data_IF_040235164206
#
_entry.id   IF_040235164206
#
_cell.length_a   1.000
_cell.length_b   1.000
_cell.length_c   1.000
_cell.angle_alpha   90.00
_cell.angle_beta   90.00
_cell.angle_gamma   90.00
#
_symmetry.space_group_name_H-M   'P 1'
#
loop_
_entity.id
_entity.type
_entity.pdbx_description
1 polymer ?
#
# COMPACT_ATOMS: atom_id res chain seq x y z
N UNK A 1 -12.04 -9.66 1.40
CA UNK A 1 -11.00 -9.78 2.74
C UNK A 1 -12.30 -10.37 3.84
N UNK A 2 -12.20 -10.55 4.57
CA UNK A 2 -12.33 -11.67 5.59
C UNK A 2 -11.05 -12.31 6.48
N UNK A 3 -11.90 -12.12 7.63
CA UNK A 3 -10.81 -12.75 8.88
C UNK A 3 -9.67 -11.96 9.19
N UNK A 4 -8.19 -12.77 10.18
CA UNK A 4 -7.14 -11.80 10.34
C UNK A 4 -7.03 -11.05 9.44
N UNK A 5 -6.94 -10.94 7.64
CA UNK A 5 -6.41 -9.82 7.15
C UNK A 5 -7.20 -8.28 6.98
N UNK A 6 -8.80 -8.52 7.65
CA UNK A 6 -9.76 -7.87 7.28
C UNK A 6 -9.37 -7.12 9.09
N UNK A 7 -8.80 -8.07 10.22
CA UNK A 7 -8.66 -7.06 11.27
C UNK A 7 -7.88 -6.56 11.52
N UNK A 8 -6.54 -6.92 10.42
CA UNK A 8 -5.29 -6.03 10.30
C UNK A 8 -5.75 -4.82 9.58
N UNK A 9 -6.13 -5.04 8.51
CA UNK A 9 -6.48 -3.85 7.45
C UNK A 9 -7.47 -2.54 8.76
N UNK A 10 -7.90 -3.14 9.14
CA UNK A 10 -8.65 -1.96 10.41
C UNK A 10 -8.65 -1.94 11.90
N UNK A 11 -7.55 -3.02 11.92
CA UNK A 11 -6.32 -1.78 13.53
C UNK A 11 -5.20 -0.85 12.35
N UNK A 12 -4.52 -1.19 11.34
CA UNK A 12 -3.71 -0.21 10.87
C UNK A 12 -4.47 1.12 10.36
N UNK A 13 -5.51 0.60 10.04
CA UNK A 13 -6.18 2.46 9.12
C UNK A 13 -6.61 2.99 10.22
N UNK A 14 -7.53 2.50 11.97
CA UNK A 14 -7.33 3.07 13.15
C UNK A 14 -5.97 3.89 13.79
N UNK A 15 -4.94 3.25 13.53
CA UNK A 15 -3.71 3.75 13.75
C UNK A 15 -3.40 4.88 13.29
N UNK A 16 -3.37 4.55 11.80
CA UNK A 16 -3.07 5.70 11.34
C UNK A 16 -4.14 6.96 11.47
N UNK A 17 -5.15 7.02 11.31
CA UNK A 17 -6.45 7.66 10.78
C UNK A 17 -6.00 8.08 12.63
N UNK A 18 -6.19 7.68 13.68
CA UNK A 18 -5.49 8.53 14.88
C UNK A 18 -4.36 9.67 14.71
N UNK A 19 -3.48 8.50 14.63
CA UNK A 19 -2.03 9.62 14.48
C UNK A 19 -1.92 10.66 13.21
N UNK A 20 -2.72 11.03 12.49
CA UNK A 20 -2.66 11.94 11.71
C UNK A 20 -3.41 13.36 12.43
N UNK A 21 -2.43 14.37 11.61
CA UNK A 21 -3.11 15.51 11.78
C UNK A 21 -4.23 16.27 11.43
N UNK A 22 -4.47 17.45 11.88
CA UNK A 22 -5.93 17.94 11.28
C UNK A 22 -5.52 18.24 9.88
N UNK A 23 -6.56 18.14 8.71
CA UNK A 23 -8.06 17.95 8.38
C UNK A 23 -8.01 16.49 8.57
N UNK A 24 -6.99 15.75 8.21
CA UNK A 24 -6.60 14.39 7.94
C UNK A 24 -6.81 13.26 9.35
N UNK A 25 -7.05 13.83 10.54
CA UNK A 25 -6.72 13.20 11.88
C UNK A 25 -8.33 12.72 11.85
N UNK A 26 -8.50 11.02 12.61
CA UNK A 26 -9.58 10.13 12.32
C UNK A 26 -10.37 10.41 10.64
N UNK A 27 -9.90 10.55 9.91
CA UNK A 27 -10.40 10.22 8.76
C UNK A 27 -9.96 8.94 8.04
N UNK A 28 -10.52 8.28 8.03
CA UNK A 28 -10.74 6.45 6.83
C UNK A 28 -11.35 6.67 5.47
N UNK A 29 -11.24 5.61 4.25
CA UNK A 29 -11.75 6.26 3.42
C UNK A 29 -12.33 4.76 2.87
N UNK A 30 -14.03 4.37 2.61
CA UNK A 30 -14.62 3.35 2.07
C UNK A 30 -13.42 2.78 0.60
N UNK A 31 -13.47 1.86 0.67
CA UNK A 31 -13.04 1.22 -0.26
C UNK A 31 -14.40 0.86 -1.61
N UNK A 32 -14.79 1.55 -2.09
CA UNK A 32 -15.66 1.30 -3.06
C UNK A 32 -15.83 2.25 -3.88
N UNK A 33 -17.03 1.98 -4.97
CA UNK A 33 -17.02 2.98 -6.54
C UNK A 33 -17.67 4.40 -6.16
N UNK A 34 -18.38 4.75 -5.01
CA UNK A 34 -18.91 5.91 -4.58
C UNK A 34 -17.68 5.98 -3.54
N UNK A 35 -16.43 6.61 -3.44
CA UNK A 35 -15.38 6.47 -2.06
C UNK A 35 -15.94 7.31 -1.14
N UNK A 36 -15.88 7.51 0.11
CA UNK A 36 -16.50 8.52 1.05
C UNK A 36 -15.36 8.39 2.15
N UNK A 37 -14.89 9.51 2.86
CA UNK A 37 -14.25 9.83 3.95
C UNK A 37 -15.12 10.14 4.97
N UNK A 38 -14.84 8.92 6.04
CA UNK A 38 -15.84 8.72 7.33
C UNK A 38 -14.85 9.22 8.55
N UNK A 39 -15.41 9.50 9.05
CA UNK A 39 -14.79 10.54 10.48
C UNK A 39 -15.22 9.64 11.33
N UNK A 40 -14.20 8.85 11.75
CA UNK A 40 -13.85 7.99 13.17
C UNK A 40 -13.28 8.79 14.54
N UNK A 41 -13.84 9.40 14.76
CA UNK A 41 -13.34 10.54 15.79
C UNK A 41 -14.39 9.08 16.97
N UNK A 42 -13.34 8.82 18.46
CA UNK A 42 -13.72 8.39 19.31
C UNK A 42 -14.92 9.12 20.00
N UNK A 43 -15.98 9.02 20.37
CA UNK A 43 -16.92 9.85 21.20
C UNK A 43 -16.14 9.39 22.45
N UNK A 44 -16.89 10.07 23.74
CA UNK A 44 -16.48 9.48 25.41
C UNK A 44 -16.88 8.28 25.64
N UNK A 45 -16.58 7.39 25.93
CA UNK A 45 -16.78 6.14 26.45
C UNK A 45 -16.70 4.93 25.21
N UNK A 46 -16.50 5.49 23.88
CA UNK A 46 -16.72 4.62 22.84
C UNK A 46 -15.47 3.53 23.07
N UNK A 47 -15.62 2.40 23.08
CA UNK A 47 -14.29 1.21 23.49
C UNK A 47 -13.93 0.90 22.15
N UNK A 48 -12.61 0.16 22.12
CA UNK A 48 -12.21 -0.51 20.88
C UNK A 48 -12.95 -1.55 19.84
N UNK A 49 -13.62 -1.99 20.60
CA UNK A 49 -14.21 -2.82 20.05
C UNK A 49 -15.63 -2.34 19.46
N UNK A 50 -16.02 -1.37 19.97
CA UNK A 50 -17.05 -0.66 18.98
C UNK A 50 -16.67 0.21 17.44
N UNK A 51 -15.61 0.75 18.02
CA UNK A 51 -14.45 1.38 16.99
C UNK A 51 -14.37 0.17 15.49
N UNK A 52 -14.04 -0.39 16.16
CA UNK A 52 -13.81 -1.81 15.10
C UNK A 52 -14.83 -2.14 14.60
N UNK A 53 -16.11 -2.27 15.57
CA UNK A 53 -17.27 -2.62 14.47
C UNK A 53 -17.90 -1.67 13.66
N UNK A 54 -17.74 -0.42 14.52
CA UNK A 54 -18.02 1.06 13.04
C UNK A 54 -16.97 0.88 11.73
N UNK A 55 -15.88 0.63 12.10
CA UNK A 55 -15.34 0.63 10.63
C UNK A 55 -15.64 -1.17 10.46
N UNK A 56 -15.62 -2.13 10.73
CA UNK A 56 -15.84 -3.13 9.85
C UNK A 56 -17.31 -3.25 9.14
N UNK A 57 -18.42 -2.52 9.52
CA UNK A 57 -19.34 -2.55 8.57
C UNK A 57 -19.89 -1.54 8.01
N UNK A 58 -19.04 -0.65 7.98
CA UNK A 58 -19.13 0.48 6.75
C UNK A 58 -19.39 -0.31 5.32
N UNK A 59 -19.67 0.68 4.48
CA UNK A 59 -19.71 -0.08 2.62
C UNK A 59 -18.27 -0.52 2.52
N UNK A 60 -18.01 -1.51 2.65
CA UNK A 60 -16.84 -1.59 1.46
C UNK A 60 -16.68 -2.17 0.24
N UNK A 61 -17.80 -2.18 -0.37
CA UNK A 61 -18.21 -2.32 -1.60
C UNK A 61 -17.20 -3.48 -2.43
N UNK A 62 -17.03 -3.73 -3.45
CA UNK A 62 -16.64 -4.72 -4.41
C UNK A 62 -15.78 -4.27 -5.07
N UNK A 63 -15.12 -3.14 -5.34
CA UNK A 63 -14.57 -2.18 -6.43
C UNK A 63 -14.15 -0.35 -5.62
N UNK A 64 -13.11 -0.31 -6.53
CA UNK A 64 -12.46 0.91 -5.88
C UNK A 64 -12.20 2.08 -7.31
N UNK A 65 -12.63 3.48 -6.60
CA UNK A 65 -12.79 4.38 -7.71
C UNK A 65 -11.18 5.22 -7.06
N UNK A 66 -10.17 5.03 -7.72
CA UNK A 66 -9.26 5.36 -6.77
C UNK A 66 -9.09 7.13 -7.56
N UNK A 67 -9.78 7.18 -8.87
CA UNK A 67 -9.83 8.83 -9.12
C UNK A 67 -10.69 9.90 -8.34
N UNK A 68 -12.15 9.29 -8.00
CA UNK A 68 -12.82 9.45 -6.81
C UNK A 68 -12.21 9.65 -5.77
N UNK A 69 -11.57 8.86 -4.87
CA UNK A 69 -10.88 9.08 -3.75
C UNK A 69 -9.85 10.58 -4.05
N UNK A 70 -9.17 10.31 -4.79
CA UNK A 70 -8.30 11.87 -4.97
C UNK A 70 -9.16 13.05 -5.29
N UNK A 71 -10.23 12.95 -5.83
CA UNK A 71 -10.93 13.72 -6.22
C UNK A 71 -11.69 14.74 -4.71
N UNK A 72 -12.02 14.06 -4.31
CA UNK A 72 -12.39 13.88 -2.35
C UNK A 72 -11.34 14.39 -1.81
N UNK A 73 -9.68 13.77 -1.97
CA UNK A 73 -8.64 15.00 -1.56
C UNK A 73 -8.93 16.16 -1.50
N UNK A 74 -8.82 16.16 -3.41
CA UNK A 74 -8.77 17.81 -3.46
C UNK A 74 -10.04 18.76 -2.88
N UNK A 75 -10.80 18.13 -2.88
CA UNK A 75 -12.06 18.55 -2.78
C UNK A 75 -11.66 19.16 -0.88
N UNK A 76 -11.96 18.33 -0.15
CA UNK A 76 -11.16 18.66 0.86
C UNK A 76 -10.12 19.68 1.33
N UNK A 77 -9.36 19.56 0.42
CA UNK A 77 -8.14 20.26 0.56
C UNK A 77 -8.37 22.02 0.26
N UNK A 78 -9.05 21.74 -0.99
CA UNK A 78 -9.73 23.23 -1.83
C UNK A 78 -10.66 24.16 -0.48
N UNK A 79 -11.68 23.56 -0.35
CA UNK A 79 -12.98 23.52 0.47
C UNK A 79 -12.51 24.47 1.89
N UNK A 80 -11.19 23.45 2.63
CA UNK A 80 -10.54 23.84 3.95
C UNK A 80 -9.17 24.77 4.11
N UNK A 81 -8.67 24.84 2.28
CA UNK A 81 -7.76 25.93 1.91
C UNK A 81 -6.40 25.47 3.12
N UNK A 82 -6.27 24.15 2.77
CA UNK A 82 -5.13 23.29 3.61
C UNK A 82 -3.91 23.71 3.30
N UNK A 83 -2.92 24.28 4.06
CA UNK A 83 -1.24 24.34 3.84
C UNK A 83 -1.11 22.59 3.39
N UNK A 84 0.37 23.70 2.19
CA UNK A 84 0.61 22.40 1.45
C UNK A 84 1.28 21.32 2.00
N UNK A 85 1.62 22.01 3.03
CA UNK A 85 2.85 21.00 4.28
C UNK A 85 1.93 20.02 5.24
N UNK A 86 0.62 20.40 4.93
CA UNK A 86 -0.31 20.12 5.67
C UNK A 86 -1.68 19.13 4.70
N UNK A 87 -0.91 18.74 3.35
CA UNK A 87 -1.57 18.17 2.57
C UNK A 87 -1.22 16.51 3.09
N UNK A 88 -1.69 15.57 2.64
CA UNK A 88 -1.59 13.83 3.15
C UNK A 88 -0.41 13.52 1.94
N UNK A 89 0.36 13.20 2.48
CA UNK A 89 1.65 12.67 1.48
C UNK A 89 1.52 11.24 1.33
N UNK A 90 0.71 10.48 2.16
CA UNK A 90 0.56 8.92 1.98
C UNK A 90 -1.01 8.34 1.42
N UNK A 91 -1.30 7.59 0.82
CA UNK A 91 -2.80 7.27 0.57
C UNK A 91 -2.07 5.26 0.85
N UNK A 92 -2.44 4.91 1.72
CA UNK A 92 -2.46 3.36 2.40
C UNK A 92 -3.82 3.01 1.87
N UNK A 93 -3.32 1.38 0.77
CA UNK A 93 -4.18 0.58 0.45
C UNK A 93 -3.90 -0.56 1.24
N UNK A 94 -4.65 -0.85 2.41
CA UNK A 94 -5.11 -2.57 2.79
C UNK A 94 -6.38 -3.49 2.07
N UNK A 95 -5.62 -4.08 1.46
CA UNK A 95 -6.70 -5.01 0.45
C UNK A 95 -5.92 -6.49 0.73
N UNK A 96 -6.49 -7.42 0.25
CA UNK A 96 -5.97 -8.65 -0.18
C UNK A 96 -6.19 -9.59 -1.78
N UNK A 97 -5.79 -8.11 -1.98
CA UNK A 97 -5.66 -8.24 -3.74
C UNK A 97 -6.51 -9.04 -4.65
N UNK A 98 -7.88 -8.73 -4.80
CA UNK A 98 -9.29 -8.43 -5.40
C UNK A 98 -9.20 -7.71 -6.22
N UNK A 99 -7.76 -6.91 -7.21
CA UNK A 99 -7.63 -5.76 -7.98
C UNK A 99 -8.26 -6.37 -9.30
N UNK A 100 -8.49 -7.04 -9.43
CA UNK A 100 -9.27 -7.33 -10.57
C UNK A 100 -10.02 -6.91 -11.64
N UNK A 101 -10.71 -5.77 -10.73
CA UNK A 101 -11.79 -4.85 -10.68
C UNK A 101 -11.92 -3.30 -10.78
N UNK A 102 -10.27 -3.03 -10.46
CA UNK A 102 -10.29 -1.41 -10.13
C UNK A 102 -9.64 -0.81 -11.46
N UNK A 103 -9.45 -1.79 -12.36
CA UNK A 103 -9.24 -0.94 -13.87
C UNK A 103 -8.80 -1.23 -14.81
N UNK A 104 -9.81 -1.96 -15.62
CA UNK A 104 -10.04 -3.25 -16.92
C UNK A 104 -9.62 -2.98 -17.61
N UNK A 105 -8.55 -1.92 -17.91
CA UNK A 105 -7.73 -1.33 -19.74
C UNK A 105 -6.46 -0.66 -18.93
N UNK A 106 -5.47 -0.51 -19.62
CA UNK A 106 -4.95 0.00 -20.14
C UNK A 106 -5.04 2.17 -19.29
N UNK A 107 -5.37 2.18 -19.06
CA UNK A 107 -6.39 3.65 -18.55
C UNK A 107 -5.12 4.07 -16.84
N UNK A 108 -5.19 3.12 -15.99
CA UNK A 108 -4.21 3.51 -15.20
C UNK A 108 -2.86 4.67 -15.39
N UNK A 109 -2.23 4.39 -16.29
CA UNK A 109 -1.13 5.24 -16.00
C UNK A 109 -1.75 6.70 -16.58
N UNK A 110 -2.14 6.78 -17.28
CA UNK A 110 -3.35 8.11 -17.76
C UNK A 110 -3.94 8.52 -16.95
N UNK A 111 -4.74 7.90 -15.87
CA UNK A 111 -5.47 8.27 -14.53
C UNK A 111 -4.49 8.95 -13.78
N UNK A 112 -3.72 8.16 -13.44
CA UNK A 112 -2.72 8.65 -12.52
C UNK A 112 -2.24 10.08 -12.83
N UNK A 113 -1.87 10.12 -14.13
CA UNK A 113 -0.74 11.37 -14.69
C UNK A 113 -2.15 12.58 -14.62
N UNK A 114 -3.30 12.08 -14.92
CA UNK A 114 -4.73 12.80 -15.10
C UNK A 114 -4.71 13.30 -13.12
N UNK A 115 -4.71 12.41 -12.46
CA UNK A 115 -4.79 12.96 -11.04
C UNK A 115 -3.31 13.63 -10.60
N UNK A 116 -2.37 13.42 -11.01
CA UNK A 116 -0.94 14.32 -10.83
C UNK A 116 -1.17 15.51 -11.36
N UNK A 117 -1.86 16.15 -12.56
CA UNK A 117 -2.06 17.14 -13.22
C UNK A 117 -3.34 18.51 -12.36
N UNK A 118 -4.17 17.43 -12.10
CA UNK A 118 -5.32 18.38 -11.01
C UNK A 118 -5.12 18.53 -9.63
N UNK A 119 -4.11 17.72 -8.75
CA UNK A 119 -3.06 18.16 -7.72
C UNK A 119 -2.52 19.36 -7.78
N UNK A 120 -1.27 19.39 -9.21
CA UNK A 120 -0.54 20.62 -9.19
C UNK A 120 -1.50 21.94 -9.75
N UNK A 121 -2.56 21.40 -10.41
CA UNK A 121 -3.56 22.91 -10.63
C UNK A 121 -3.80 23.29 -9.73
N UNK A 122 -4.36 22.83 -8.29
CA UNK A 122 -4.84 23.33 -7.30
C UNK A 122 -3.32 23.88 -6.21
N UNK A 123 -2.29 23.30 -6.87
CA UNK A 123 -1.15 24.13 -6.12
C UNK A 123 -0.76 22.96 -4.96
N UNK A 124 -1.71 21.58 -5.35
CA UNK A 124 -0.75 20.50 -4.34
C UNK A 124 0.08 19.54 -4.86
N UNK A 125 0.79 18.64 -3.64
CA UNK A 125 1.45 17.80 -4.93
C UNK A 125 0.37 16.51 -4.19
N UNK A 126 0.56 15.23 -5.55
CA UNK A 126 -0.21 14.11 -5.50
C UNK A 126 0.14 13.39 -4.31
N UNK A 127 -0.87 12.44 -3.20
CA UNK A 127 0.20 11.69 -2.30
C UNK A 127 0.29 10.84 -3.50
N UNK A 128 1.40 10.26 -2.23
CA UNK A 128 1.91 8.70 -2.93
C UNK A 128 1.22 7.53 -2.28
N UNK A 129 0.85 6.17 -3.02
CA UNK A 129 0.20 5.47 -2.77
C UNK A 129 0.83 4.18 -2.29
N UNK A 130 0.45 3.51 -0.99
CA UNK A 130 0.66 2.37 -0.82
C UNK A 130 -0.14 1.53 -1.11
N UNK A 131 0.07 0.29 -1.90
CA UNK A 131 -0.65 -0.74 -1.87
C UNK A 131 0.34 -1.66 -1.11
N UNK A 132 -0.77 -2.42 -0.08
CA UNK A 132 -0.31 -3.72 1.28
C UNK A 132 -1.35 -4.37 1.08
N UNK A 133 -0.73 -5.54 0.27
CA UNK A 133 -1.40 -6.79 0.24
C UNK A 133 -1.46 -7.62 1.87
N UNK A 134 -2.42 -7.80 2.39
CA UNK A 134 -2.57 -8.18 3.81
C UNK A 134 -2.84 -10.20 3.51
N UNK A 135 -2.76 -10.37 2.36
CA UNK A 135 -3.25 -12.04 2.20
C UNK A 135 -1.98 -12.79 2.52
N UNK A 136 -1.98 -13.14 3.70
CA UNK A 136 -0.87 -14.41 4.39
C UNK A 136 -0.72 -15.62 2.98
N UNK A 137 -0.86 -15.65 1.52
CA UNK A 137 -1.06 -16.84 0.80
C UNK A 137 0.49 -17.05 0.49
N UNK A 138 0.86 -17.43 1.22
CA UNK A 138 2.03 -18.70 0.79
C UNK A 138 1.70 -19.52 -0.49
N UNK A 139 3.17 -18.81 -1.37
CA UNK A 139 3.02 -18.98 -2.48
C UNK A 139 1.89 -18.18 -3.60
N UNK A 140 2.35 -17.13 -4.43
CA UNK A 140 1.77 -16.47 -5.06
C UNK A 140 2.66 -15.86 -5.87
N UNK A 141 3.62 -16.26 -6.84
CA UNK A 141 3.64 -16.04 -8.25
C UNK A 141 5.13 -15.61 -8.34
N UNK A 142 6.28 -15.32 -7.29
CA UNK A 142 7.38 -14.92 -7.72
C UNK A 142 8.34 -16.62 -7.60
N UNK A 143 8.44 -17.08 -8.48
CA UNK A 143 9.10 -18.10 -8.71
C UNK A 143 10.77 -17.48 -9.06
N UNK A 144 11.77 -17.76 -8.08
CA UNK A 144 13.19 -17.64 -8.35
C UNK A 144 13.34 -17.61 -9.24
N UNK A 145 13.87 -16.38 -9.88
CA UNK A 145 14.17 -16.69 -11.68
C UNK A 145 15.49 -17.28 -11.66
N UNK A 146 16.36 -17.81 -10.66
CA UNK A 146 17.33 -18.79 -10.93
C UNK A 146 17.61 -20.46 -11.35
N UNK A 147 16.16 -20.97 -11.05
CA UNK A 147 15.92 -22.29 -11.37
C UNK A 147 14.78 -23.26 -12.69
N UNK A 148 15.06 -21.88 -13.58
CA UNK A 148 14.60 -22.97 -14.79
C UNK A 148 16.15 -23.35 -15.43
N UNK A 149 16.20 -24.86 -15.12
CA UNK A 149 17.09 -25.40 -16.23
C UNK A 149 17.16 -25.56 -17.41
N UNK A 150 18.16 -25.03 -18.27
CA UNK A 150 18.24 -24.53 -19.59
C UNK A 150 17.82 -26.25 -20.67
N UNK A 151 17.42 -27.07 -19.90
CA UNK A 151 16.99 -28.11 -20.40
C UNK A 151 15.45 -28.40 -21.63
N UNK A 152 14.44 -27.57 -20.87
CA UNK A 152 13.25 -28.17 -21.17
C UNK A 152 12.39 -26.83 -22.09
N UNK A 153 12.74 -26.48 -22.79
CA UNK A 153 12.35 -25.70 -23.83
C UNK A 153 11.79 -25.54 -24.74
N UNK A 154 11.34 -27.19 -25.64
CA UNK A 154 10.85 -27.21 -26.58
C UNK A 154 9.47 -27.27 -26.48
N UNK A 155 8.55 -27.17 -25.24
CA UNK A 155 7.01 -27.57 -25.01
C UNK A 155 6.36 -26.25 -25.21
N UNK A 156 7.23 -24.93 -24.71
CA UNK A 156 6.73 -23.65 -23.76
C UNK A 156 5.87 -22.71 -24.92
N UNK A 157 5.88 -23.26 -26.16
CA UNK A 157 5.18 -22.39 -27.25
C UNK A 157 3.87 -21.78 -27.28
N UNK A 158 3.20 -21.85 -26.23
CA UNK A 158 1.52 -21.56 -25.99
C UNK A 158 1.25 -21.09 -24.48
N UNK A 159 1.74 -20.96 -23.50
CA UNK A 159 2.01 -20.50 -21.87
C UNK A 159 2.37 -18.86 -21.87
N UNK A 160 2.21 -18.34 -22.78
CA UNK A 160 2.55 -16.71 -22.24
C UNK A 160 1.25 -15.63 -22.22
N UNK A 161 0.49 -15.59 -21.05
CA UNK A 161 -0.30 -14.66 -20.48
C UNK A 161 -1.13 -15.06 -19.68
N UNK A 162 -1.37 -16.64 -19.65
CA UNK A 162 -2.66 -16.63 -18.15
C UNK A 162 -2.44 -17.32 -17.26
N UNK A 163 -1.26 -17.46 -16.27
CA UNK A 163 -0.57 -18.26 -15.40
C UNK A 163 -0.10 -17.04 -14.82
N UNK A 164 0.45 -15.78 -15.66
CA UNK A 164 0.71 -14.72 -14.45
C UNK A 164 -0.35 -13.36 -14.21
N UNK A 165 -1.57 -13.68 -14.83
CA UNK A 165 -2.17 -12.16 -15.40
C UNK A 165 -3.33 -12.19 -14.30
N UNK A 166 -2.83 -11.65 -13.34
CA UNK A 166 -4.15 -10.56 -12.49
C UNK A 166 -3.42 -9.36 -12.87
N UNK A 167 -4.28 -8.36 -13.43
CA UNK A 167 -3.99 -6.86 -14.11
C UNK A 167 -3.82 -6.19 -13.24
N UNK A 168 -2.36 -6.15 -12.70
CA UNK A 168 -2.05 -4.92 -11.67
C UNK A 168 -2.32 -3.44 -12.26
N UNK A 169 -2.97 -2.76 -11.22
CA UNK A 169 -3.33 -0.98 -11.60
C UNK A 169 -2.27 -0.52 -11.98
N UNK A 170 -1.01 -0.95 -11.04
CA UNK A 170 0.01 -0.25 -11.71
C UNK A 170 1.60 -1.03 -11.56
N UNK A 171 2.30 -0.32 -12.45
CA UNK A 171 3.35 -1.24 -12.74
C UNK A 171 4.18 -0.79 -11.37
N UNK A 172 4.82 -1.88 -10.88
CA UNK A 172 6.03 -1.75 -9.57
C UNK A 172 6.72 -0.69 -10.11
N UNK A 173 7.33 -0.61 -10.88
CA UNK A 173 8.35 0.70 -11.27
C UNK A 173 7.61 2.46 -11.54
N UNK A 174 6.59 2.49 -11.49
CA UNK A 174 5.85 3.53 -11.30
C UNK A 174 5.95 4.57 -10.37
N UNK A 175 6.78 6.12 -10.43
CA UNK A 175 6.96 6.93 -9.38
C UNK A 175 6.13 6.94 -9.07
N UNK A 176 5.95 7.58 -7.41
CA UNK A 176 5.11 7.56 -6.57
C UNK A 176 3.95 6.74 -5.70
N UNK A 177 4.53 5.30 -6.47
CA UNK A 177 3.19 4.27 -6.18
C UNK A 177 4.19 2.66 -6.15
N UNK A 178 4.07 2.03 -4.55
CA UNK A 178 4.57 1.17 -3.74
C UNK A 178 3.85 0.31 -3.62
N UNK A 179 4.53 -0.78 -3.70
CA UNK A 179 3.65 -2.52 -3.61
C UNK A 179 4.13 -3.17 -2.47
N UNK A 180 3.47 -3.56 -1.34
CA UNK A 180 3.94 -4.28 -0.25
C UNK A 180 3.39 -5.47 -0.23
N UNK A 181 3.62 -6.49 -0.14
CA UNK A 181 2.75 -8.14 0.53
C UNK A 181 3.56 -8.80 1.67
N UNK A 182 2.50 -9.25 2.43
CA UNK A 182 3.08 -10.12 3.99
C UNK A 182 2.73 -8.79 4.87
N UNK A 183 2.99 -9.77 5.86
CA UNK A 183 3.22 -9.08 7.29
C UNK A 183 4.56 -9.43 8.06
N UNK A 184 4.90 -8.46 8.61
CA UNK A 184 6.39 -8.47 9.46
C UNK A 184 6.28 -7.65 10.29
N UNK A 185 6.84 -7.70 11.73
CA UNK A 185 6.89 -6.92 12.94
C UNK A 185 8.27 -5.64 12.34
N UNK A 186 9.13 -6.47 11.42
CA UNK A 186 9.87 -5.24 11.44
C UNK A 186 9.19 -4.38 10.10
N UNK A 187 8.59 -4.90 9.15
CA UNK A 187 7.33 -3.88 7.99
C UNK A 187 6.68 -3.25 8.72
N UNK A 188 6.34 -3.80 9.58
CA UNK A 188 4.82 -2.69 11.34
C UNK A 188 6.15 -1.69 11.85
N UNK A 189 6.75 -2.04 12.30
CA UNK A 189 8.08 -0.94 12.92
C UNK A 189 8.48 -0.25 11.94
N UNK A 190 9.14 -0.32 10.69
CA UNK A 190 9.59 0.61 9.57
C UNK A 190 8.26 1.73 9.31
N UNK A 191 6.85 1.45 9.45
CA UNK A 191 5.97 1.84 9.03
C UNK A 191 5.29 2.81 9.97
N UNK A 192 5.38 2.22 11.12
CA UNK A 192 5.47 3.14 12.21
C UNK A 192 6.25 3.96 12.71
N UNK A 193 7.99 3.94 12.21
CA UNK A 193 8.35 5.24 12.07
C UNK A 193 8.62 5.82 10.74
N UNK A 194 7.67 5.73 9.87
CA UNK A 194 7.89 6.07 8.71
C UNK A 194 8.96 6.21 8.05
N UNK A 195 9.31 5.17 7.91
CA UNK A 195 10.62 4.32 7.20
C UNK A 195 9.98 3.40 6.20
N UNK A 196 9.30 4.40 5.18
CA UNK A 196 8.87 3.47 3.73
C UNK A 196 9.89 2.82 3.07
N UNK A 197 11.00 3.28 2.88
CA UNK A 197 12.51 2.59 2.04
C UNK A 197 12.70 0.96 2.58
N UNK A 198 12.85 1.48 4.16
CA UNK A 198 12.93 0.00 5.22
C UNK A 198 11.50 -1.09 4.66
N UNK A 199 10.68 -0.90 4.42
CA UNK A 199 9.55 -1.92 4.31
C UNK A 199 9.75 -2.79 3.12
N UNK A 200 10.76 -2.31 1.82
CA UNK A 200 11.04 -3.49 0.94
C UNK A 200 12.30 -4.74 1.83
N UNK A 201 11.91 -5.92 0.74
CA UNK A 201 12.73 -7.26 1.66
C UNK A 201 14.28 -6.34 1.46
N UNK A 202 15.21 -5.54 0.97
CA UNK A 202 16.70 -4.71 0.96
C UNK A 202 16.71 -4.45 2.74
N UNK A 203 15.62 -2.97 2.48
CA UNK A 203 15.01 -2.71 3.47
C UNK A 203 15.61 -2.75 4.61
N UNK A 204 14.48 -4.05 4.66
CA UNK A 204 14.17 -4.88 6.06
C UNK A 204 15.39 -5.56 5.87
N UNK A 205 16.26 -6.48 5.33
CA UNK A 205 17.16 -6.91 5.90
C UNK A 205 18.72 -6.20 6.80
N UNK A 206 18.72 -5.14 5.49
CA UNK A 206 19.74 -3.73 5.55
C UNK A 206 19.16 -3.40 7.29
N UNK A 207 17.70 -2.89 7.63
CA UNK A 207 17.37 -2.69 9.26
C UNK A 207 17.90 -3.42 10.20
N UNK A 208 17.72 -4.99 9.72
CA UNK A 208 17.97 -6.12 10.98
C UNK A 208 19.62 -6.25 10.59
N UNK A 209 20.75 -5.99 9.37
CA UNK A 209 21.83 -6.12 9.95
C UNK A 209 22.74 -5.26 10.40
N UNK A 210 21.97 -4.09 10.22
CA UNK A 210 22.13 -3.05 11.02
C UNK A 210 21.97 -2.90 12.67
N UNK A 211 21.49 -3.44 13.31
CA UNK A 211 20.92 -3.61 14.25
C UNK A 211 22.02 -3.83 15.57
N UNK A 212 22.00 -3.76 16.65
CA UNK A 212 22.94 -4.18 17.60
C UNK A 212 23.23 -5.86 17.43
N UNK A 213 22.19 -6.50 17.36
CA UNK A 213 22.42 -7.87 17.27
C UNK A 213 23.34 -8.95 16.23
N UNK A 214 23.47 -7.70 15.35
CA UNK A 214 24.35 -8.33 14.04
C UNK A 214 25.78 -7.65 13.92
N UNK A 215 26.10 -6.71 14.75
CA UNK A 215 26.73 -5.47 14.80
C UNK A 215 28.61 -6.34 15.19
N UNK A 216 28.86 -7.69 14.95
CA UNK A 216 29.52 -8.51 15.40
C UNK A 216 29.66 -9.22 14.08
N UNK A 217 28.79 -9.50 13.15
CA UNK A 217 28.59 -9.52 11.42
C UNK A 217 30.29 -9.38 11.28
N UNK A 218 31.20 -9.86 10.62
CA UNK A 218 32.14 -9.41 9.61
C UNK A 218 31.81 -10.30 8.18
N UNK A 219 32.45 -10.00 7.32
CA UNK A 219 33.05 -10.23 6.07
C UNK A 219 33.84 -11.50 6.00
N UNK A 220 34.08 -12.67 5.94
CA UNK A 220 35.00 -13.34 5.73
C UNK A 220 35.95 -12.58 4.82
N UNK A 221 37.41 -12.77 5.12
CA UNK A 221 38.29 -11.77 4.11
C UNK A 221 38.42 -12.57 2.76
N UNK A 222 38.07 -13.90 2.65
CA UNK A 222 37.89 -14.23 1.10
C UNK A 222 36.84 -13.87 0.45
N UNK A 223 35.95 -12.91 0.88
CA UNK A 223 34.72 -12.79 0.61
C UNK A 223 34.46 -11.34 -0.01
N UNK A 224 35.67 -10.66 0.44
CA UNK A 224 36.08 -8.98 -0.18
C UNK A 224 36.51 -8.86 -1.10
N UNK A 225 35.21 -8.21 -1.76
CA UNK A 225 35.62 -7.95 -3.19
C UNK A 225 36.86 -7.45 -3.55
N UNK A 226 37.55 -7.81 -4.29
CA UNK A 226 38.82 -7.51 -5.02
C UNK A 226 38.84 -6.82 -5.65
N UNK A 227 38.98 -5.24 -5.46
CA UNK A 227 38.91 -4.21 -6.61
C UNK A 227 39.30 -4.23 -7.72
#
# INVERSE_FOLDING_TARGET
MRGDPMDVAIALSLVIAEANQEPWKNIVCTFSDDPRFVDVTPNNGTNLDQRVTEVMLMDWGMGTNFEGVFDKMLEVAVANQVPKDKMAQTLFVFSDMEFNSANQDHIWQTTHERIEKKFKIHGYEMPEIVYWNLRASVFGGYEPVDRLRISDMSGLRGLRASVFGGSKPVDATQPGVTMLSGYSIGMLKAFLENRLDDMQPIGQMEAILNSKDFSHLQLAEADIPKG
#
